data_IF_149957875503
#
_entry.id   IF_149957875503
#
_cell.length_a   1.000
_cell.length_b   1.000
_cell.length_c   1.000
_cell.angle_alpha   90.00
_cell.angle_beta   90.00
_cell.angle_gamma   90.00
#
_symmetry.space_group_name_H-M   'P 1'
#
loop_
_entity.id
_entity.type
_entity.pdbx_description
1 polymer ?
#
# COMPACT_ATOMS: atom_id res chain seq x y z
N UNK A 1 -18.21 -13.01 -8.74
CA UNK A 1 -16.84 -12.77 -9.60
C UNK A 1 -17.15 -11.95 -10.37
N UNK A 2 -17.62 -11.88 -11.36
CA UNK A 2 -17.92 -11.67 -12.80
C UNK A 2 -19.18 -10.63 -12.68
N UNK A 3 -20.29 -10.41 -11.87
CA UNK A 3 -21.06 -9.40 -11.72
C UNK A 3 -20.50 -8.27 -10.97
N UNK A 4 -19.51 -8.31 -9.95
CA UNK A 4 -18.77 -7.11 -9.57
C UNK A 4 -17.76 -6.72 -10.46
N UNK A 5 -17.22 -7.17 -11.36
CA UNK A 5 -16.14 -6.98 -12.63
C UNK A 5 -16.85 -6.28 -13.71
N UNK A 6 -18.36 -6.31 -14.04
CA UNK A 6 -19.48 -5.94 -14.76
C UNK A 6 -19.81 -4.55 -14.24
N UNK A 7 -19.59 -4.41 -13.06
CA UNK A 7 -20.28 -2.93 -12.61
C UNK A 7 -18.59 -2.19 -12.47
N UNK A 8 -17.57 -2.70 -12.39
CA UNK A 8 -16.58 -1.75 -12.20
C UNK A 8 -15.97 -1.16 -13.71
N UNK A 9 -15.21 0.02 -12.95
CA UNK A 9 -15.12 1.10 -13.76
C UNK A 9 -13.87 0.49 -14.56
N UNK A 10 -14.05 0.47 -15.82
CA UNK A 10 -13.01 0.47 -16.53
C UNK A 10 -11.62 1.62 -17.20
N UNK A 11 -10.85 1.83 -16.84
CA UNK A 11 -10.07 2.68 -16.78
C UNK A 11 -9.38 3.08 -18.11
N UNK A 12 -9.20 1.92 -19.31
CA UNK A 12 -8.85 1.89 -20.38
C UNK A 12 -9.17 2.80 -21.37
N UNK A 13 -10.26 3.22 -21.27
CA UNK A 13 -10.84 4.22 -22.39
C UNK A 13 -12.41 5.03 -21.93
N UNK A 14 -12.31 5.41 -20.63
CA UNK A 14 -13.51 6.72 -19.98
C UNK A 14 -12.70 7.83 -20.02
N UNK A 15 -13.96 8.54 -20.34
CA UNK A 15 -13.70 9.93 -20.70
C UNK A 15 -14.97 10.44 -20.02
N UNK A 16 -15.50 10.54 -19.15
CA UNK A 16 -16.78 10.64 -18.39
C UNK A 16 -16.94 11.93 -17.77
N UNK A 17 -15.43 12.11 -17.09
CA UNK A 17 -14.87 13.05 -16.35
C UNK A 17 -13.25 13.59 -16.30
N UNK A 18 -13.22 14.76 -16.25
CA UNK A 18 -11.15 15.09 -16.37
C UNK A 18 -10.32 14.01 -15.54
N UNK A 19 -11.01 13.78 -14.69
CA UNK A 19 -10.56 12.56 -13.69
C UNK A 19 -9.63 11.31 -14.50
N UNK A 20 -11.19 11.01 -15.18
CA UNK A 20 -10.75 9.71 -15.68
C UNK A 20 -10.33 9.77 -16.95
N UNK A 21 -10.57 11.14 -18.32
CA UNK A 21 -9.88 11.51 -19.08
C UNK A 21 -8.54 11.82 -18.91
N UNK A 22 -7.88 12.08 -17.24
CA UNK A 22 -6.73 12.38 -17.59
C UNK A 22 -6.20 10.80 -17.05
N UNK A 23 -6.54 9.84 -15.99
CA UNK A 23 -6.35 8.55 -15.94
C UNK A 23 -6.24 7.53 -17.11
N UNK A 24 -7.00 8.01 -17.84
CA UNK A 24 -7.24 7.08 -19.37
C UNK A 24 -5.85 7.24 -20.00
N UNK A 25 -5.49 9.08 -20.17
CA UNK A 25 -4.40 9.17 -20.92
C UNK A 25 -2.88 8.59 -20.42
N UNK A 26 -3.20 9.21 -18.90
CA UNK A 26 -2.01 8.83 -18.06
C UNK A 26 -1.40 7.44 -18.57
N UNK A 27 -2.34 5.98 -18.39
CA UNK A 27 -2.44 4.74 -18.74
C UNK A 27 -1.69 4.32 -19.94
N UNK A 28 -2.46 4.99 -21.04
CA UNK A 28 -1.93 4.89 -22.32
C UNK A 28 -0.10 5.56 -22.45
N UNK A 29 0.18 6.93 -21.88
CA UNK A 29 1.30 7.32 -21.82
C UNK A 29 2.47 6.75 -21.36
N UNK A 30 2.13 6.19 -20.14
CA UNK A 30 2.59 4.88 -18.98
C UNK A 30 2.98 3.41 -20.15
N UNK A 31 1.75 3.32 -20.89
CA UNK A 31 2.44 1.89 -21.63
C UNK A 31 3.51 2.48 -22.92
N UNK A 32 3.13 3.61 -23.24
CA UNK A 32 3.75 4.38 -24.61
C UNK A 32 5.62 4.40 -24.10
N UNK A 33 5.49 4.91 -22.74
CA UNK A 33 6.79 5.36 -21.96
C UNK A 33 7.33 3.85 -21.55
N UNK A 34 6.81 2.89 -21.49
CA UNK A 34 7.20 1.46 -21.18
C UNK A 34 7.95 0.93 -22.59
N UNK A 35 6.79 0.96 -23.54
CA UNK A 35 7.41 0.07 -24.64
C UNK A 35 8.79 0.82 -25.48
N UNK A 36 8.80 2.23 -25.35
CA UNK A 36 10.16 3.20 -25.78
C UNK A 36 11.41 2.84 -25.11
N UNK A 37 11.68 2.66 -23.77
CA UNK A 37 12.26 2.78 -22.86
C UNK A 37 12.85 0.89 -22.52
N UNK A 38 11.68 -0.29 -22.86
CA UNK A 38 11.72 -1.45 -23.75
C UNK A 38 13.04 -1.79 -25.06
N UNK A 39 11.97 -0.82 -25.78
CA UNK A 39 13.03 -0.61 -27.46
C UNK A 39 14.05 0.18 -27.13
N UNK A 40 14.49 1.21 -26.37
CA UNK A 40 15.60 1.93 -25.93
C UNK A 40 16.63 0.73 -25.00
N UNK A 41 16.41 0.13 -24.67
CA UNK A 41 17.13 -0.74 -23.65
C UNK A 41 17.91 -1.91 -24.53
N UNK A 42 16.48 -2.47 -25.74
CA UNK A 42 16.87 -3.70 -26.61
C UNK A 42 17.70 -2.87 -27.84
N UNK A 43 17.64 -1.95 -28.18
CA UNK A 43 18.66 -1.39 -29.51
C UNK A 43 19.72 -0.42 -29.30
N UNK A 44 19.60 0.08 -27.23
CA UNK A 44 21.05 0.50 -27.17
C UNK A 44 22.10 -0.15 -26.94
N UNK A 45 23.42 -0.36 -26.55
CA UNK A 45 24.33 -1.04 -26.18
C UNK A 45 24.88 -0.36 -25.68
N UNK A 46 25.96 -0.52 -24.61
CA UNK A 46 27.43 -0.23 -23.82
C UNK A 46 26.95 0.90 -22.67
N UNK A 47 27.76 2.22 -23.07
CA UNK A 47 27.38 3.36 -22.48
C UNK A 47 26.26 4.15 -22.35
N UNK A 48 26.17 3.73 -23.86
CA UNK A 48 24.68 4.92 -24.16
C UNK A 48 23.60 4.40 -23.89
N UNK A 49 23.49 2.89 -22.96
CA UNK A 49 22.33 2.30 -22.47
C UNK A 49 22.37 2.81 -21.16
N UNK A 50 23.12 3.10 -20.69
CA UNK A 50 23.38 3.57 -19.24
C UNK A 50 22.88 4.53 -18.86
N UNK A 51 23.34 5.35 -20.03
CA UNK A 51 22.66 7.03 -20.31
C UNK A 51 21.49 7.61 -20.26
N UNK A 52 20.90 6.66 -21.08
CA UNK A 52 19.55 6.50 -21.42
C UNK A 52 18.79 5.90 -20.34
N UNK A 53 18.86 4.78 -19.73
CA UNK A 53 18.43 4.36 -18.11
C UNK A 53 18.53 5.36 -17.53
N UNK A 54 19.51 6.44 -17.10
CA UNK A 54 19.37 7.19 -16.28
C UNK A 54 18.43 8.50 -16.27
N UNK A 55 18.42 8.75 -17.86
CA UNK A 55 17.11 9.41 -18.21
C UNK A 55 16.03 9.24 -18.21
N UNK A 56 15.82 8.04 -18.71
CA UNK A 56 14.67 7.59 -17.95
C UNK A 56 13.70 7.23 -16.74
N UNK A 57 14.72 7.32 -16.22
CA UNK A 57 14.33 7.06 -14.76
C UNK A 57 13.98 8.76 -14.23
N UNK A 58 14.77 9.29 -14.40
CA UNK A 58 14.48 11.20 -13.83
C UNK A 58 13.36 11.24 -14.34
N UNK A 59 12.79 11.13 -16.32
CA UNK A 59 11.67 11.34 -16.59
C UNK A 59 10.15 10.70 -15.87
N UNK A 60 10.36 9.45 -15.84
CA UNK A 60 9.64 8.70 -14.59
C UNK A 60 9.42 9.13 -13.49
N UNK A 61 10.50 9.72 -12.96
CA UNK A 61 10.14 9.90 -11.53
C UNK A 61 9.96 11.50 -11.53
N UNK A 62 10.08 12.69 -12.84
CA UNK A 62 9.09 13.34 -12.92
C UNK A 62 7.79 13.50 -13.35
N UNK A 63 7.39 12.66 -14.40
CA UNK A 63 6.32 11.97 -14.68
C UNK A 63 5.25 11.73 -13.79
N UNK A 64 5.81 10.64 -12.88
CA UNK A 64 5.02 10.35 -11.90
C UNK A 64 4.42 10.92 -10.87
N UNK A 65 5.55 11.95 -10.49
CA UNK A 65 5.42 13.37 -9.27
C UNK A 65 4.35 14.10 -10.24
N UNK A 66 4.37 14.36 -11.22
CA UNK A 66 3.47 15.41 -11.65
C UNK A 66 1.87 14.59 -11.84
N UNK A 67 1.60 13.55 -12.04
CA UNK A 67 0.99 12.59 -12.75
C UNK A 67 -0.04 12.78 -11.15
N UNK A 68 0.72 12.57 -10.03
CA UNK A 68 0.32 12.60 -8.35
C UNK A 68 -0.43 13.77 -7.93
N UNK A 69 0.20 14.74 -8.41
CA UNK A 69 -0.21 16.31 -7.95
C UNK A 69 -1.92 16.47 -9.00
N UNK A 70 -1.44 16.32 -9.96
CA UNK A 70 -2.78 16.29 -11.08
C UNK A 70 -4.02 15.54 -10.42
N UNK A 71 -4.03 14.14 -10.07
CA UNK A 71 -4.86 13.14 -9.90
C UNK A 71 -5.06 13.41 -8.38
N UNK A 72 -3.81 14.01 -7.28
CA UNK A 72 -4.61 14.43 -6.15
C UNK A 72 -5.24 15.98 -6.36
N UNK A 73 -5.11 16.84 -6.97
CA UNK A 73 -6.07 17.91 -7.35
C UNK A 73 -6.92 17.97 -7.79
N UNK A 74 -7.01 16.87 -8.99
CA UNK A 74 -8.74 16.45 -9.21
C UNK A 74 -9.43 15.26 -8.61
N UNK A 75 -8.73 14.79 -7.76
CA UNK A 75 -10.14 13.88 -6.63
C UNK A 75 -10.36 15.22 -5.95
N UNK A 76 -9.73 15.64 -5.01
CA UNK A 76 -10.34 17.04 -4.82
C UNK A 76 -11.46 17.82 -5.05
N UNK A 77 -11.20 18.51 -6.63
CA UNK A 77 -12.28 19.15 -7.26
C UNK A 77 -13.38 18.44 -7.82
N UNK A 78 -13.41 16.76 -8.06
CA UNK A 78 -14.81 16.12 -8.73
C UNK A 78 -15.24 15.33 -6.98
N UNK A 79 -14.67 14.57 -6.28
CA UNK A 79 -15.00 14.07 -5.20
C UNK A 79 -15.38 15.13 -4.01
N UNK A 80 -15.29 16.14 -3.97
CA UNK A 80 -15.23 17.13 -2.60
C UNK A 80 -14.16 16.69 -1.53
N UNK A 81 -14.22 17.39 -0.47
CA UNK A 81 -13.85 17.25 0.70
C UNK A 81 -14.10 17.53 2.31
N UNK A 82 -14.62 16.28 2.60
CA UNK A 82 -15.62 16.06 3.72
C UNK A 82 -14.39 16.41 4.82
N UNK A 83 -14.82 17.76 5.70
CA UNK A 83 -14.37 18.43 6.74
C UNK A 83 -13.67 17.53 7.79
N UNK A 84 -14.96 16.88 8.07
CA UNK A 84 -14.78 16.11 9.34
C UNK A 84 -13.45 14.97 9.15
N UNK A 85 -13.65 14.69 7.68
CA UNK A 85 -12.21 13.12 7.71
C UNK A 85 -11.21 13.67 7.46
N UNK A 86 -11.06 14.65 6.59
CA UNK A 86 -10.05 15.29 5.75
C UNK A 86 -9.17 15.72 6.67
N UNK A 87 -9.28 16.97 7.17
CA UNK A 87 -8.59 17.78 8.61
C UNK A 87 -7.59 17.06 8.97
N UNK A 88 -8.63 16.29 10.04
CA UNK A 88 -7.60 15.59 11.28
C UNK A 88 -6.62 14.33 10.18
N UNK A 89 -7.05 13.74 9.46
CA UNK A 89 -5.71 13.37 8.37
C UNK A 89 -4.84 13.81 8.13
N UNK A 90 -4.87 15.01 7.56
CA UNK A 90 -4.19 15.92 6.82
C UNK A 90 -3.39 16.67 8.18
N UNK A 91 -3.83 16.39 9.27
CA UNK A 91 -2.66 17.61 10.36
C UNK A 91 -1.85 15.70 10.88
N UNK A 92 -2.71 15.10 10.79
CA UNK A 92 -1.98 13.09 11.14
C UNK A 92 -0.21 13.49 10.05
N UNK A 93 -0.84 13.82 8.96
CA UNK A 93 0.58 13.61 7.96
C UNK A 93 1.39 14.95 8.27
N UNK A 94 0.72 15.91 8.68
CA UNK A 94 1.77 17.57 8.42
C UNK A 94 2.60 16.91 10.24
N UNK A 95 2.00 16.52 10.76
CA UNK A 95 2.75 16.61 12.63
C UNK A 95 3.85 14.90 12.06
N UNK A 96 3.27 13.92 11.24
CA UNK A 96 4.39 12.85 11.26
C UNK A 96 5.47 13.51 10.25
N UNK A 97 5.07 14.57 9.17
CA UNK A 97 5.94 15.22 7.92
C UNK A 97 7.00 16.37 9.37
N UNK A 98 6.44 17.01 9.79
CA UNK A 98 7.09 17.91 10.96
C UNK A 98 7.86 17.56 12.24
N UNK A 99 7.36 16.25 12.73
CA UNK A 99 8.01 15.36 13.16
C UNK A 99 9.30 14.76 12.73
N UNK A 100 9.28 14.65 11.56
CA UNK A 100 10.80 13.81 10.69
C UNK A 100 11.29 15.39 10.75
N UNK A 101 10.97 16.42 10.28
CA UNK A 101 11.72 17.50 10.39
C UNK A 101 12.95 17.79 11.44
N UNK A 102 12.12 17.86 12.45
CA UNK A 102 12.36 18.30 13.88
C UNK A 102 13.53 17.48 14.53
N UNK A 103 13.38 16.21 14.09
CA UNK A 103 13.72 15.10 14.27
C UNK A 103 15.13 14.97 13.46
N UNK A 104 15.24 15.42 12.39
CA UNK A 104 16.70 15.67 11.34
C UNK A 104 17.64 16.70 11.90
N UNK A 105 16.57 18.18 12.84
CA UNK A 105 17.50 19.17 13.18
C UNK A 105 18.08 18.42 14.71
N UNK A 106 17.40 18.45 15.47
CA UNK A 106 17.21 18.04 17.08
C UNK A 106 16.84 16.42 17.05
N UNK A 107 18.29 15.42 18.10
CA UNK A 107 17.91 14.53 18.13
C UNK A 107 18.01 13.63 19.18
N UNK A 108 17.81 14.90 20.28
CA UNK A 108 17.35 14.41 21.71
C UNK A 108 16.30 13.96 22.21
N UNK A 109 16.14 13.51 23.18
CA UNK A 109 15.33 12.98 24.29
C UNK A 109 13.97 13.49 24.13
N UNK A 110 14.36 14.78 24.51
CA UNK A 110 12.62 15.87 24.43
C UNK A 110 11.52 16.01 22.74
N UNK A 111 13.05 15.99 22.27
CA UNK A 111 12.44 15.79 20.67
C UNK A 111 11.59 14.81 20.17
N UNK A 112 12.24 13.59 20.58
CA UNK A 112 11.58 12.52 20.13
C UNK A 112 10.53 12.42 21.21
N UNK A 113 10.17 12.68 22.28
CA UNK A 113 9.41 12.60 23.24
C UNK A 113 8.18 13.34 22.31
N UNK A 114 8.51 15.08 22.19
CA UNK A 114 7.36 15.84 21.60
C UNK A 114 6.76 15.10 20.17
N UNK A 115 7.94 14.73 19.65
CA UNK A 115 7.54 14.03 18.03
C UNK A 115 6.48 13.02 18.47
N UNK A 116 6.93 12.11 19.49
CA UNK A 116 5.99 10.83 20.11
C UNK A 116 4.32 11.07 20.68
N UNK A 117 4.67 12.35 21.20
CA UNK A 117 3.26 12.61 21.88
C UNK A 117 2.15 13.72 21.04
N UNK A 118 2.96 14.36 19.88
CA UNK A 118 2.32 14.96 18.64
C UNK A 118 1.90 14.23 17.86
N UNK A 119 2.42 13.42 17.18
CA UNK A 119 1.99 11.85 16.44
C UNK A 119 1.07 11.58 17.05
N UNK A 120 0.64 10.33 18.02
CA UNK A 120 -0.48 10.21 19.35
C UNK A 120 -1.55 10.88 19.19
N UNK A 121 -1.37 12.33 19.72
CA UNK A 121 -2.18 13.16 19.70
C UNK A 121 -3.11 13.38 18.67
N UNK A 122 -2.45 13.65 17.22
CA UNK A 122 -2.67 13.24 16.11
C UNK A 122 -3.64 12.57 15.84
N UNK A 123 -2.84 11.22 15.94
CA UNK A 123 -3.86 9.98 15.70
C UNK A 123 -4.93 9.74 16.34
N UNK A 124 -5.06 10.19 17.84
CA UNK A 124 -6.29 10.13 18.68
C UNK A 124 -7.36 10.66 18.32
N UNK A 125 -7.19 12.27 17.63
CA UNK A 125 -7.81 13.08 17.08
C UNK A 125 -8.72 12.74 15.84
N UNK A 126 -8.11 12.00 14.95
CA UNK A 126 -8.09 11.60 13.58
C UNK A 126 -9.53 10.60 14.10
N UNK A 127 -8.90 9.65 14.96
CA UNK A 127 -10.07 8.55 15.23
C UNK A 127 -10.98 8.87 16.49
N UNK A 128 -10.97 10.00 16.49
CA UNK A 128 -12.31 10.52 17.60
C UNK A 128 -12.99 11.44 16.83
N UNK A 129 -12.38 12.02 15.52
CA UNK A 129 -12.99 12.60 14.31
C UNK A 129 -14.19 11.91 13.64
N UNK A 130 -13.28 10.63 13.37
CA UNK A 130 -14.31 10.09 12.69
C UNK A 130 -14.79 9.15 13.52
N UNK A 131 -15.20 8.90 15.04
CA UNK A 131 -16.18 8.19 15.74
C UNK A 131 -17.01 9.38 15.80
N UNK A 132 -17.03 10.41 15.79
CA UNK A 132 -17.59 11.71 16.05
C UNK A 132 -18.87 11.58 14.68
N UNK A 133 -18.46 11.06 13.47
CA UNK A 133 -18.75 11.41 12.08
C UNK A 133 -19.85 10.21 12.09
N UNK A 134 -19.27 8.94 12.64
CA UNK A 134 -19.49 7.71 12.65
C UNK A 134 -21.32 7.69 13.29
N UNK A 135 -21.06 8.71 14.78
CA UNK A 135 -22.49 8.58 15.47
C UNK A 135 -23.14 9.61 15.04
N UNK A 136 -23.40 10.15 13.87
CA UNK A 136 -24.03 11.45 13.15
C UNK A 136 -24.75 10.46 11.83
N UNK A 137 -24.35 9.19 11.77
CA UNK A 137 -24.61 8.09 10.67
C UNK A 137 -24.69 8.81 9.62
N UNK A 138 -24.59 9.69 9.17
CA UNK A 138 -24.44 10.21 7.86
C UNK A 138 -22.89 9.60 7.23
N UNK A 139 -22.21 8.75 7.58
CA UNK A 139 -21.27 8.17 6.81
C UNK A 139 -21.34 6.65 6.41
N UNK A 140 -22.60 6.54 6.68
CA UNK A 140 -23.13 5.21 6.46
C UNK A 140 -23.84 5.37 5.33
N UNK A 141 -24.68 6.23 5.14
CA UNK A 141 -25.83 6.94 4.10
C UNK A 141 -25.12 7.48 2.92
N UNK A 142 -23.95 7.98 3.46
CA UNK A 142 -23.41 8.97 2.65
C UNK A 142 -22.13 7.74 1.34
N UNK A 143 -22.23 6.60 1.98
CA UNK A 143 -21.60 5.44 1.24
C UNK A 143 -22.36 4.49 0.79
N UNK A 144 -23.72 5.26 0.57
CA UNK A 144 -24.97 4.23 0.12
C UNK A 144 -25.13 3.11 0.82
N UNK A 145 -25.38 2.71 2.15
CA UNK A 145 -26.38 1.75 3.16
C UNK A 145 -27.17 2.67 3.65
N UNK A 146 -28.29 2.44 3.55
CA UNK A 146 -29.42 2.57 4.18
C UNK A 146 -29.78 2.60 5.51
N UNK A 147 -29.14 1.60 6.26
CA UNK A 147 -29.62 1.17 7.82
C UNK A 147 -28.37 1.20 8.44
N UNK A 148 -27.77 1.84 9.10
CA UNK A 148 -27.17 1.85 10.24
C UNK A 148 -26.51 0.34 10.96
N UNK A 149 -27.71 0.15 11.14
CA UNK A 149 -28.00 -1.08 12.42
C UNK A 149 -27.02 -2.46 11.51
N UNK A 150 -27.11 -2.32 10.14
CA UNK A 150 -26.19 -3.14 9.49
C UNK A 150 -24.81 -3.67 9.94
N UNK A 151 -24.08 -2.27 10.74
CA UNK A 151 -22.90 -1.78 10.53
C UNK A 151 -22.54 -2.59 12.40
N UNK A 152 -21.94 -3.21 12.15
CA UNK A 152 -21.60 -4.32 13.48
C UNK A 152 -20.09 -3.41 14.46
N UNK A 153 -20.17 -2.62 15.29
CA UNK A 153 -19.04 -1.89 15.67
C UNK A 153 -18.55 -3.19 16.69
N UNK A 154 -18.97 -3.81 17.15
CA UNK A 154 -18.15 -4.76 18.64
C UNK A 154 -17.57 -5.94 17.65
N UNK A 155 -18.22 -6.52 16.56
CA UNK A 155 -17.04 -7.36 15.85
C UNK A 155 -16.23 -6.75 15.23
N UNK A 156 -16.27 -5.39 14.50
CA UNK A 156 -15.34 -4.67 13.97
C UNK A 156 -14.06 -4.61 14.85
N UNK A 157 -14.40 -3.97 16.30
CA UNK A 157 -13.24 -3.58 17.36
C UNK A 157 -12.21 -4.88 17.79
N UNK A 158 -13.07 -5.68 17.71
CA UNK A 158 -12.39 -7.35 18.78
C UNK A 158 -11.80 -8.03 17.44
N UNK A 159 -12.20 -8.15 15.67
CA UNK A 159 -11.58 -8.29 14.97
C UNK A 159 -10.33 -7.81 14.62
N UNK A 160 -10.61 -6.47 14.46
CA UNK A 160 -9.45 -5.92 14.09
C UNK A 160 -8.24 -6.08 15.77
N UNK A 161 -8.42 -5.85 16.49
CA UNK A 161 -7.87 -5.91 17.96
C UNK A 161 -7.10 -7.88 17.38
N UNK A 162 -7.75 -8.56 17.33
CA UNK A 162 -7.14 -9.86 17.13
C UNK A 162 -6.59 -10.12 15.85
N UNK A 163 -6.84 -9.03 14.97
CA UNK A 163 -5.89 -9.28 13.31
C UNK A 163 -4.68 -8.29 13.54
N UNK A 164 -4.38 -7.14 14.17
CA UNK A 164 -3.71 -6.36 14.75
C UNK A 164 -2.60 -7.27 15.48
N UNK A 165 -3.08 -7.82 16.28
CA UNK A 165 -1.98 -9.19 17.04
C UNK A 165 -1.60 -9.79 16.17
N UNK A 166 -2.62 -10.70 15.60
CA UNK A 166 -1.95 -11.42 14.75
C UNK A 166 -0.70 -10.97 13.67
N UNK A 167 -0.63 -9.78 13.05
CA UNK A 167 0.16 -9.38 12.34
C UNK A 167 1.33 -8.84 12.88
N UNK A 168 1.45 -8.69 14.00
CA UNK A 168 2.26 -8.10 15.17
C UNK A 168 3.05 -9.44 15.51
N UNK A 169 2.36 -10.23 15.96
CA UNK A 169 2.48 -11.11 15.95
C UNK A 169 3.58 -12.11 14.98
N UNK A 170 3.13 -12.49 13.63
CA UNK A 170 3.47 -12.81 12.54
C UNK A 170 4.92 -11.51 12.22
N UNK A 171 4.93 -10.19 12.29
CA UNK A 171 5.91 -9.56 12.23
C UNK A 171 7.03 -10.04 13.45
N UNK A 172 6.77 -9.88 14.40
CA UNK A 172 8.07 -10.89 15.13
C UNK A 172 8.96 -12.41 15.36
N UNK A 173 7.72 -12.85 14.83
CA UNK A 173 8.16 -14.69 14.65
C UNK A 173 9.33 -14.67 13.52
N UNK A 174 8.74 -13.75 12.50
CA UNK A 174 9.37 -14.21 10.90
C UNK A 174 10.66 -13.04 10.79
N UNK A 175 10.12 -11.88 11.47
CA UNK A 175 11.10 -10.99 11.50
C UNK A 175 12.40 -11.22 12.95
N UNK A 176 12.56 -12.07 13.62
CA UNK A 176 13.88 -12.58 14.29
C UNK A 176 14.93 -12.51 13.56
N UNK A 177 15.07 -12.75 12.65
CA UNK A 177 16.25 -12.72 11.61
C UNK A 177 16.70 -11.06 11.12
N UNK A 178 16.07 -10.53 11.43
CA UNK A 178 16.32 -9.08 10.63
C UNK A 178 17.21 -8.05 11.62
N UNK A 179 17.68 -7.23 11.14
CA UNK A 179 18.62 -6.36 11.59
C UNK A 179 17.85 -5.52 12.45
N UNK A 180 18.40 -5.51 13.91
CA UNK A 180 17.60 -4.69 14.63
C UNK A 180 17.50 -2.99 14.34
N UNK A 181 16.06 -2.24 14.34
CA UNK A 181 16.85 -0.73 14.22
C UNK A 181 16.23 -0.31 12.80
N UNK A 182 15.94 0.79 12.51
CA UNK A 182 15.85 1.54 10.84
C UNK A 182 17.19 2.38 11.29
N UNK A 183 18.44 2.17 9.96
CA UNK A 183 19.48 2.72 9.75
C UNK A 183 18.82 3.61 8.62
N UNK A 184 19.77 4.82 8.98
CA UNK A 184 19.49 6.43 7.90
C UNK A 184 18.95 5.17 5.93
N UNK A 185 20.07 4.15 5.54
CA UNK A 185 19.39 3.66 4.14
C UNK A 185 18.40 2.98 4.33
N UNK A 186 17.75 2.22 5.24
CA UNK A 186 16.41 1.85 4.87
C UNK A 186 15.20 2.67 5.36
N UNK A 187 15.16 3.71 5.92
CA UNK A 187 14.47 4.75 6.00
C UNK A 187 14.40 5.57 4.64
N UNK A 188 15.28 5.98 4.05
CA UNK A 188 15.23 6.46 2.78
C UNK A 188 15.18 5.80 1.32
N UNK A 189 14.96 4.21 1.52
CA UNK A 189 14.48 3.11 0.59
C UNK A 189 13.25 3.10 0.92
N UNK A 190 12.67 3.08 2.35
CA UNK A 190 11.22 3.12 3.05
C UNK A 190 10.81 4.45 1.82
N UNK A 191 11.28 5.47 2.37
CA UNK A 191 9.91 6.65 1.61
C UNK A 191 10.15 6.63 0.03
N UNK A 192 11.62 6.18 -0.77
CA UNK A 192 11.11 6.22 -2.03
C UNK A 192 10.38 4.73 -2.52
N UNK A 193 10.01 3.71 -1.69
CA UNK A 193 9.42 2.64 -1.78
C UNK A 193 7.84 2.86 -1.39
N UNK A 194 7.58 3.60 -0.65
CA UNK A 194 6.08 4.18 0.00
C UNK A 194 5.85 5.09 -1.39
N UNK A 195 6.64 6.11 -1.81
CA UNK A 195 6.20 7.59 -2.63
C UNK A 195 5.82 6.84 -3.97
N UNK A 196 6.87 5.88 -4.83
CA UNK A 196 6.98 5.08 -5.64
C UNK A 196 5.44 4.22 -5.51
N UNK A 197 4.90 3.60 -4.45
CA UNK A 197 3.51 2.91 -4.04
C UNK A 197 2.50 3.65 -4.12
N UNK A 198 2.58 4.76 -3.69
CA UNK A 198 1.79 5.56 -3.87
C UNK A 198 1.15 6.19 -5.24
N UNK A 199 2.24 6.47 -5.98
CA UNK A 199 2.17 7.45 -7.02
C UNK A 199 1.64 5.98 -7.87
N UNK A 200 2.36 4.70 -7.78
CA UNK A 200 1.34 3.86 -8.89
C UNK A 200 0.08 3.21 -9.07
N UNK A 201 -0.67 3.86 -7.19
CA UNK A 201 -1.66 3.77 -6.86
C UNK A 201 -2.87 4.40 -7.62
N UNK A 202 -2.85 5.34 -8.13
CA UNK A 202 -3.35 6.44 -9.24
C UNK A 202 -3.66 5.72 -10.50
N UNK A 203 -2.52 4.58 -10.76
CA UNK A 203 -2.57 4.02 -12.04
C UNK A 203 -3.42 2.83 -11.87
N UNK A 204 -4.54 3.19 -11.98
CA UNK A 204 -6.02 1.67 -11.47
C UNK A 204 -6.14 1.74 -12.76
N UNK A 205 -6.88 0.04 -12.97
CA UNK A 205 -7.01 -0.37 -14.22
C UNK A 205 -8.25 -0.42 -14.32
N UNK A 206 -8.81 -0.96 -12.95
CA UNK A 206 -10.15 -1.22 -12.66
C UNK A 206 -9.96 -0.65 -11.37
N UNK A 207 -11.56 0.41 -10.64
CA UNK A 207 -12.19 0.90 -9.66
C UNK A 207 -13.27 -0.43 -9.55
N UNK A 208 -13.56 -0.78 -8.00
CA UNK A 208 -15.10 -1.30 -7.94
C UNK A 208 -15.83 -0.50 -6.88
N UNK A 209 -17.13 -0.28 -6.47
CA UNK A 209 -17.97 0.31 -6.55
C UNK A 209 -18.29 1.03 -5.13
N UNK A 210 -17.40 -0.16 -3.81
CA UNK A 210 -17.67 -0.51 -2.76
C UNK A 210 -16.00 0.04 -2.26
N UNK A 211 -14.88 0.36 -3.21
CA UNK A 211 -13.86 0.82 -3.17
C UNK A 211 -12.98 -0.50 -3.63
N UNK A 212 -11.90 -0.63 -3.51
CA UNK A 212 -10.85 -1.74 -4.30
C UNK A 212 -10.66 -1.40 -5.38
N UNK A 213 -9.46 -2.04 -5.93
CA UNK A 213 -8.79 -1.90 -7.37
C UNK A 213 -7.72 -2.54 -7.72
N UNK A 214 -7.64 -2.92 -9.26
CA UNK A 214 -6.47 -3.67 -9.48
C UNK A 214 -5.44 -2.23 -10.09
N UNK A 215 -4.13 -2.18 -9.73
CA UNK A 215 -3.08 -1.26 -10.65
C UNK A 215 -2.07 -1.92 -10.73
N UNK A 216 -1.75 -1.49 -11.74
CA UNK A 216 -0.47 -1.88 -12.16
C UNK A 216 0.91 -2.28 -11.36
N UNK A 217 1.06 -3.01 -10.31
CA UNK A 217 1.96 -3.56 -9.22
C UNK A 217 2.10 -2.45 -8.57
N UNK A 218 1.27 -1.38 -8.05
CA UNK A 218 1.37 -0.33 -7.00
C UNK A 218 1.84 -1.11 -5.64
N UNK A 219 1.69 -2.04 -5.58
CA UNK A 219 2.32 -2.78 -3.96
C UNK A 219 4.21 -3.41 -3.88
N UNK A 220 4.04 -3.62 -5.54
CA UNK A 220 5.43 -4.12 -6.04
C UNK A 220 6.86 -3.23 -5.09
N UNK A 221 6.91 -2.24 -4.89
CA UNK A 221 7.99 -1.37 -4.43
C UNK A 221 8.25 -2.07 -3.03
N UNK A 222 6.52 -1.47 -2.42
CA UNK A 222 6.56 -1.75 -0.71
C UNK A 222 6.65 -2.82 -0.07
N UNK A 223 6.52 -4.68 -1.09
CA UNK A 223 6.62 -5.76 -1.06
C UNK A 223 8.22 -5.94 -1.32
N UNK A 224 8.86 -5.34 -1.93
CA UNK A 224 10.74 -5.30 -2.37
C UNK A 224 11.34 -4.92 -1.10
N UNK A 225 10.77 -3.62 -0.61
CA UNK A 225 10.91 -3.11 0.55
C UNK A 225 11.50 -3.91 1.74
N UNK A 226 9.68 -4.79 1.95
CA UNK A 226 10.12 -5.62 2.89
C UNK A 226 10.87 -6.88 2.55
N UNK A 227 10.90 -7.12 1.41
CA UNK A 227 12.14 -8.64 1.15
C UNK A 227 13.30 -7.96 1.01
N UNK A 228 14.03 -6.84 1.46
CA UNK A 228 15.12 -6.75 1.29
C UNK A 228 15.70 -6.27 2.64
N UNK A 229 15.07 -5.60 3.64
CA UNK A 229 15.21 -4.54 4.73
C UNK A 229 14.32 -5.38 6.43
N UNK A 230 13.14 -6.45 5.54
CA UNK A 230 12.73 -7.43 6.58
C UNK A 230 11.60 -6.82 6.96
N UNK A 231 11.06 -8.04 7.77
CA UNK A 231 9.48 -8.24 7.82
C UNK A 231 9.07 -7.22 8.55
N UNK A 232 9.93 -7.31 9.97
CA UNK A 232 9.51 -5.81 10.41
C UNK A 232 9.57 -4.35 10.19
N UNK A 233 10.32 -4.11 9.43
CA UNK A 233 10.84 -3.07 8.46
C UNK A 233 9.33 -2.71 7.61
N UNK A 234 8.94 -3.87 6.45
CA UNK A 234 8.03 -3.83 5.83
C UNK A 234 6.60 -3.47 6.26
N UNK A 235 6.27 -4.27 7.41
CA UNK A 235 4.91 -3.66 8.03
C UNK A 235 4.92 -2.77 8.59
N UNK A 236 6.05 -1.75 9.12
CA UNK A 236 5.97 -0.87 9.63
C UNK A 236 5.74 0.80 8.12
N UNK A 237 6.49 0.31 7.29
CA UNK A 237 6.67 1.09 6.01
C UNK A 237 4.85 0.88 5.26
N UNK A 238 4.16 -0.32 5.52
CA UNK A 238 3.01 -0.80 4.96
C UNK A 238 1.99 0.11 5.98
N UNK A 239 1.88 -0.17 7.01
CA UNK A 239 1.02 1.14 7.95
C UNK A 239 1.18 2.47 7.50
N UNK A 240 2.96 3.43 7.31
CA UNK A 240 2.59 4.61 6.42
C UNK A 240 1.86 4.40 5.05
N UNK A 241 2.10 3.27 4.06
CA UNK A 241 1.96 3.60 3.26
C UNK A 241 0.21 3.62 3.18
N UNK A 242 -0.35 2.66 4.34
CA UNK A 242 -2.15 2.84 4.78
C UNK A 242 -3.13 3.86 4.71
N UNK A 243 -1.84 4.68 5.90
CA UNK A 243 -2.38 5.78 6.48
C UNK A 243 -2.21 7.15 4.89
N UNK A 244 -1.33 6.77 3.89
CA UNK A 244 -1.28 7.64 3.00
C UNK A 244 -2.80 7.13 1.74
N UNK A 245 -3.10 5.99 1.74
CA UNK A 245 -3.77 5.31 1.00
C UNK A 245 -5.23 5.69 1.37
N UNK A 246 -5.20 6.09 2.68
CA UNK A 246 -6.96 6.62 3.32
C UNK A 246 -6.93 7.65 2.93
N UNK A 247 -5.96 8.87 2.60
CA UNK A 247 -5.92 10.35 2.38
C UNK A 247 -6.42 9.87 0.67
N UNK A 248 -6.22 9.10 0.15
CA UNK A 248 -6.26 9.17 -1.76
C UNK A 248 -7.49 8.44 -2.28
N UNK A 249 -8.34 7.42 -1.74
CA UNK A 249 -9.29 6.74 -1.51
C UNK A 249 -10.60 6.86 -0.36
N UNK A 250 -11.29 7.90 0.01
CA UNK A 250 -11.71 7.94 1.43
C UNK A 250 -13.18 7.15 1.38
N UNK A 251 -13.09 6.12 1.70
CA UNK A 251 -13.97 5.10 1.82
C UNK A 251 -14.19 4.76 3.76
N UNK A 252 -14.81 6.05 4.33
CA UNK A 252 -14.40 5.24 5.83
C UNK A 252 -16.08 5.56 6.28
N UNK A 253 -16.47 4.44 6.78
CA UNK A 253 -17.45 4.30 7.67
C UNK A 253 -17.41 4.57 8.85
N UNK A 254 -16.39 3.76 9.54
CA UNK A 254 -16.67 3.67 10.87
C UNK A 254 -14.70 3.30 11.42
N UNK A 255 -14.20 3.95 12.94
CA UNK A 255 -13.05 3.73 12.93
C UNK A 255 -11.90 2.58 13.25
N UNK A 256 -12.87 1.47 13.08
CA UNK A 256 -12.31 0.45 12.93
C UNK A 256 -12.11 0.14 11.96
N UNK A 257 -13.21 0.09 10.92
CA UNK A 257 -13.25 -0.51 9.48
C UNK A 257 -12.08 0.21 8.96
N UNK A 258 -12.18 1.39 9.32
CA UNK A 258 -10.54 2.34 8.67
C UNK A 258 -9.34 1.72 8.90
N UNK A 259 -9.32 1.15 10.37
CA UNK A 259 -8.03 0.32 10.77
C UNK A 259 -7.74 -0.66 9.57
N UNK A 260 -8.70 -1.27 9.41
CA UNK A 260 -9.09 -3.08 8.91
C UNK A 260 -8.53 -2.21 7.44
N UNK A 261 -9.48 -1.47 6.65
CA UNK A 261 -9.02 -1.14 5.65
C UNK A 261 -7.87 -0.73 4.89
N UNK A 262 -7.20 0.32 5.95
CA UNK A 262 -5.97 0.86 5.43
C UNK A 262 -5.23 0.63 6.19
N UNK A 263 -4.21 0.99 7.17
CA UNK A 263 -3.29 1.18 8.31
C UNK A 263 -2.75 -0.42 8.28
N UNK A 264 -4.13 -0.97 8.62
CA UNK A 264 -3.66 -2.68 8.94
C UNK A 264 -3.14 -3.75 7.91
N UNK A 265 -4.50 -3.46 6.76
CA UNK A 265 -4.30 -3.92 5.29
C UNK A 265 -3.26 -3.71 4.97
N UNK A 266 -2.54 -2.71 4.44
CA UNK A 266 -0.91 -2.52 4.00
C UNK A 266 0.15 -2.45 5.32
N UNK A 267 0.05 -2.65 6.45
CA UNK A 267 0.92 -3.34 7.16
C UNK A 267 0.94 -4.40 6.87
N UNK A 268 -0.06 -5.74 6.62
CA UNK A 268 0.00 -7.50 6.26
C UNK A 268 0.70 -7.24 4.69
N UNK A 269 0.79 -6.16 3.91
CA UNK A 269 1.70 -6.27 2.73
C UNK A 269 3.34 -6.11 2.93
N UNK A 270 3.38 -5.74 4.10
CA UNK A 270 4.91 -6.31 5.10
C UNK A 270 5.02 -7.25 5.63
N UNK A 271 4.23 -8.46 5.30
CA UNK A 271 4.52 -9.42 5.54
C UNK A 271 4.88 -10.39 4.03
N UNK A 272 5.60 -9.53 3.38
CA UNK A 272 6.18 -9.68 1.49
C UNK A 272 7.34 -10.31 2.43
N UNK A 273 8.44 -9.88 3.53
CA UNK A 273 9.83 -9.87 3.07
C UNK A 273 9.93 -11.29 4.09
N UNK A 274 8.97 -12.07 4.58
CA UNK A 274 9.02 -13.65 5.37
C UNK A 274 9.97 -14.03 5.03
N UNK A 275 9.55 -14.79 4.06
CA UNK A 275 10.63 -16.08 3.38
C UNK A 275 12.05 -15.12 2.75
N UNK A 276 12.24 -14.06 3.10
CA UNK A 276 13.53 -13.41 2.28
C UNK A 276 14.54 -14.72 2.55
N UNK A 277 14.97 -14.91 4.25
CA UNK A 277 15.90 -14.92 4.69
C UNK A 277 15.99 -16.69 5.05
N UNK A 278 14.57 -16.92 4.42
CA UNK A 278 14.58 -18.79 4.58
C UNK A 278 15.61 -19.80 3.75
N UNK A 279 16.68 -20.30 4.10
CA UNK A 279 17.55 -21.10 3.58
C UNK A 279 17.19 -22.35 2.99
N UNK A 280 15.80 -22.84 3.17
CA UNK A 280 15.51 -24.05 2.44
C UNK A 280 14.34 -23.76 1.03
N UNK A 281 14.29 -22.09 1.02
CA UNK A 281 14.33 -22.10 -0.04
C UNK A 281 15.26 -21.35 -0.99
N UNK A 282 15.75 -21.98 -2.31
CA UNK A 282 16.58 -21.56 -3.15
C UNK A 282 16.41 -20.06 -4.22
N UNK A 283 15.23 -20.02 -4.61
CA UNK A 283 15.07 -19.06 -5.30
C UNK A 283 14.31 -17.91 -5.01
N UNK A 284 15.03 -16.99 -5.39
CA UNK A 284 14.42 -15.14 -4.62
C UNK A 284 13.14 -14.90 -4.90
N UNK A 285 12.67 -15.67 -6.50
CA UNK A 285 11.59 -15.40 -7.09
C UNK A 285 10.83 -15.98 -5.94
N UNK A 286 10.70 -17.58 -5.93
CA UNK A 286 10.31 -18.04 -4.79
C UNK A 286 9.93 -17.53 -3.83
N UNK A 287 11.05 -17.48 -3.06
CA UNK A 287 10.42 -16.64 -1.52
C UNK A 287 10.07 -15.38 -1.55
N UNK A 288 10.07 -14.18 -2.55
CA UNK A 288 9.28 -13.28 -3.22
C UNK A 288 7.96 -13.96 -2.76
N UNK A 289 7.47 -14.57 -4.05
CA UNK A 289 6.11 -14.78 -4.43
C UNK A 289 5.18 -15.85 -3.38
N UNK A 290 6.02 -16.53 -2.65
CA UNK A 290 5.43 -16.50 -1.49
C UNK A 290 5.15 -15.60 0.06
N UNK A 291 5.85 -14.90 0.00
CA UNK A 291 5.73 -13.39 0.38
C UNK A 291 4.78 -12.98 0.26
N UNK A 292 4.57 -12.68 -1.21
CA UNK A 292 3.05 -11.85 -1.74
C UNK A 292 2.12 -12.35 -1.81
N UNK A 293 1.77 -13.67 -1.75
CA UNK A 293 1.17 -14.85 -1.05
C UNK A 293 0.45 -14.07 0.48
N UNK A 294 1.29 -14.41 1.09
CA UNK A 294 0.86 -14.38 2.28
C UNK A 294 0.01 -12.44 3.00
N UNK A 295 1.10 -11.65 2.12
CA UNK A 295 0.76 -10.35 1.78
C UNK A 295 -0.40 -10.54 1.54
N UNK A 296 -0.98 -10.95 0.62
CA UNK A 296 -2.32 -10.95 -0.40
C UNK A 296 -3.31 -11.53 0.85
N UNK A 297 -3.15 -12.87 0.97
CA UNK A 297 -3.89 -13.45 2.18
C UNK A 297 -4.08 -12.56 3.37
N UNK A 298 -3.14 -11.88 3.93
CA UNK A 298 -3.40 -11.18 5.19
C UNK A 298 -4.15 -9.93 4.78
N UNK A 299 -4.05 -8.68 3.41
CA UNK A 299 -4.99 -8.00 3.10
C UNK A 299 -5.95 -8.63 3.35
N UNK A 300 -6.65 -9.99 2.35
CA UNK A 300 -8.27 -10.19 1.41
C UNK A 300 -8.92 -10.21 3.60
N UNK A 301 -7.98 -11.17 4.17
CA UNK A 301 -8.87 -11.28 5.88
C UNK A 301 -8.74 -9.95 6.28
N UNK A 302 -8.25 -8.99 6.39
CA UNK A 302 -8.86 -7.65 7.04
C UNK A 302 -9.94 -7.01 6.29
N UNK A 303 -9.66 -7.01 5.01
CA UNK A 303 -10.73 -6.12 3.96
C UNK A 303 -12.10 -7.54 4.66
N UNK A 304 -11.94 -8.86 3.99
CA UNK A 304 -12.85 -9.65 4.11
C UNK A 304 -13.39 -9.61 5.44
N UNK A 305 -13.09 -9.03 6.90
CA UNK A 305 -13.38 -8.70 7.99
C UNK A 305 -14.15 -7.45 7.51
N UNK A 306 -13.96 -6.56 7.10
CA UNK A 306 -14.41 -5.38 7.20
C UNK A 306 -15.53 -5.45 6.72
N UNK A 307 -15.62 -6.16 5.08
CA UNK A 307 -17.04 -6.36 4.08
C UNK A 307 -18.39 -7.12 4.87
N UNK A 308 -17.71 -7.88 5.88
CA UNK A 308 -18.54 -8.71 6.58
C UNK A 308 -19.80 -7.96 7.57
N UNK A 309 -18.90 -7.03 8.54
CA UNK A 309 -19.25 -6.29 9.17
C UNK A 309 -19.15 -4.68 9.39
N UNK A 310 -18.98 -3.89 8.23
CA UNK A 310 -18.92 -2.60 7.41
C UNK A 310 -19.97 -2.54 6.09
N UNK A 311 -19.89 -3.71 5.66
CA UNK A 311 -20.46 -3.45 4.38
C UNK A 311 -21.04 -4.13 3.54
N UNK A 312 -22.42 -5.27 4.49
CA UNK A 312 -22.62 -6.61 4.85
C UNK A 312 -24.38 -6.04 4.20
N UNK A 313 -24.70 -4.88 4.33
CA UNK A 313 -25.82 -4.68 3.30
C UNK A 313 -25.93 -4.50 1.50
N UNK A 314 -24.87 -4.50 1.00
CA UNK A 314 -24.63 -4.26 -0.16
C UNK A 314 -24.64 -6.06 -0.62
N UNK A 315 -24.86 -7.09 0.41
CA UNK A 315 -24.73 -8.33 -0.06
C UNK A 315 -26.69 -8.63 -0.86
N UNK A 316 -26.58 -9.11 -2.00
CA UNK A 316 -27.57 -9.84 -3.07
C UNK A 316 -28.88 -9.71 -2.07
N UNK A 317 -29.87 -10.05 -2.07
CA UNK A 317 -31.06 -10.51 -1.44
C UNK A 317 -30.89 -11.88 -1.50
N UNK A 318 -30.61 -13.03 -0.72
CA UNK A 318 -30.45 -14.54 -0.28
C UNK A 318 -29.13 -14.97 -0.70
N UNK A 319 -28.11 -13.57 -1.36
CA UNK A 319 -26.56 -14.14 -0.84
C UNK A 319 -25.84 -14.37 0.71
N UNK A 320 -25.58 -15.50 1.08
CA UNK A 320 -24.77 -14.98 2.39
C UNK A 320 -24.05 -13.81 2.42
N UNK A 321 -23.80 -13.22 3.45
CA UNK A 321 -23.08 -11.52 3.65
C UNK A 321 -21.32 -12.34 3.35
N UNK A 322 -20.91 -13.37 4.26
CA UNK A 322 -19.65 -13.72 3.94
C UNK A 322 -19.36 -14.11 2.53
N UNK A 323 -20.10 -14.93 2.31
CA UNK A 323 -19.89 -15.17 0.78
C UNK A 323 -19.48 -13.81 -0.53
N UNK A 324 -20.98 -12.72 -0.01
CA UNK A 324 -20.44 -11.48 -0.60
C UNK A 324 -19.25 -10.71 -1.07
N UNK A 325 -19.10 -11.03 0.56
CA UNK A 325 -17.66 -9.98 0.97
C UNK A 325 -16.11 -10.84 0.43
N UNK A 326 -16.11 -12.16 0.29
CA UNK A 326 -15.43 -12.99 0.28
C UNK A 326 -15.16 -12.77 -1.32
N UNK A 327 -15.99 -12.87 -1.82
CA UNK A 327 -15.99 -12.66 -3.76
C UNK A 327 -15.41 -11.08 -3.88
N UNK A 328 -15.96 -10.19 -3.38
CA UNK A 328 -15.78 -9.24 -3.56
C UNK A 328 -14.22 -8.83 -3.49
N UNK A 329 -13.71 -8.90 -2.05
CA UNK A 329 -12.37 -8.49 -2.11
C UNK A 329 -11.42 -9.43 -2.81
N UNK A 330 -11.76 -10.80 -3.08
CA UNK A 330 -11.14 -11.60 -3.72
C UNK A 330 -11.24 -11.46 -5.22
N UNK A 331 -11.93 -10.91 -5.87
CA UNK A 331 -12.23 -10.30 -7.10
C UNK A 331 -11.07 -9.00 -7.61
N UNK A 332 -10.38 -8.09 -6.64
CA UNK A 332 -9.53 -7.35 -7.12
C UNK A 332 -7.75 -7.76 -6.42
N UNK A 333 -8.14 -7.98 -4.94
CA UNK A 333 -6.99 -8.77 -4.14
C UNK A 333 -5.98 -9.50 -5.14
N UNK A 334 -6.89 -10.77 -5.52
CA UNK A 334 -6.18 -11.89 -6.08
C UNK A 334 -5.64 -11.16 -7.64
N UNK A 335 -6.01 -10.25 -8.46
CA UNK A 335 -5.05 -9.94 -9.46
C UNK A 335 -4.70 -9.32 -9.16
N UNK A 336 -4.67 -8.22 -8.40
CA UNK A 336 -3.47 -6.97 -7.50
C UNK A 336 -2.15 -7.70 -7.60
N UNK A 337 -2.85 -8.52 -6.66
CA UNK A 337 -0.91 -9.91 -5.86
C UNK A 337 -0.70 -10.59 -7.20
N UNK A 338 -0.94 -10.95 -7.82
CA UNK A 338 -1.30 -12.20 -8.53
C UNK A 338 0.20 -11.06 -10.01
N UNK A 339 -0.50 -9.37 -10.09
CA UNK A 339 0.16 -8.63 -11.05
C UNK A 339 1.41 -8.48 -10.38
N UNK A 340 1.85 -8.50 -8.85
CA UNK A 340 2.77 -8.38 -8.35
C UNK A 340 3.47 -9.23 -8.11
N UNK A 341 3.25 -10.20 -7.63
CA UNK A 341 4.14 -12.06 -8.35
C UNK A 341 4.61 -11.78 -9.52
N UNK A 342 4.03 -11.77 -10.42
CA UNK A 342 4.15 -12.13 -12.10
C UNK A 342 5.45 -10.41 -12.50
N UNK A 343 5.04 -9.33 -12.27
CA UNK A 343 6.27 -8.38 -12.43
C UNK A 343 7.19 -8.62 -11.30
N UNK A 344 7.20 -8.90 -9.98
CA UNK A 344 8.54 -9.12 -9.10
C UNK A 344 9.17 -10.64 -8.85
N UNK A 345 8.74 -11.88 -9.77
CA UNK A 345 9.62 -12.70 -10.02
C UNK A 345 10.31 -12.18 -11.95
N UNK A 346 9.89 -11.60 -12.16
CA UNK A 346 10.50 -11.24 -13.97
C UNK A 346 11.76 -10.45 -13.49
N UNK A 347 11.40 -9.52 -12.52
CA UNK A 347 12.77 -8.63 -12.11
C UNK A 347 13.77 -9.46 -11.16
N UNK A 348 13.44 -10.16 -9.92
CA UNK A 348 14.20 -11.41 -9.45
C UNK A 348 15.18 -11.94 -10.48
N UNK A 349 14.58 -12.49 -11.63
CA UNK A 349 15.06 -13.15 -12.53
C UNK A 349 16.06 -12.70 -13.77
N UNK A 350 16.16 -11.43 -12.99
CA UNK A 350 17.46 -10.20 -13.61
C UNK A 350 18.61 -11.07 -12.97
N UNK A 351 19.36 -11.08 -13.67
CA UNK A 351 20.55 -11.55 -12.53
C UNK A 351 21.29 -9.92 -11.97
N UNK A 352 21.41 -8.89 -12.38
CA UNK A 352 21.88 -7.84 -12.28
C UNK A 352 20.72 -6.68 -11.28
N UNK A 353 19.58 -7.07 -11.04
CA UNK A 353 18.84 -7.17 -10.28
C UNK A 353 18.70 -7.92 -9.09
N UNK A 354 18.67 -8.80 -9.29
CA UNK A 354 19.24 -9.69 -7.89
C UNK A 354 20.43 -9.72 -7.62
N UNK A 355 21.59 -9.32 -7.79
CA UNK A 355 22.57 -8.83 -7.24
C UNK A 355 22.84 -7.32 -6.64
N UNK A 356 21.97 -6.32 -6.35
CA UNK A 356 21.54 -5.74 -6.06
C UNK A 356 20.50 -6.05 -5.04
N UNK A 357 19.80 -6.55 -4.76
CA UNK A 357 18.51 -6.71 -3.96
C UNK A 357 19.47 -7.61 -2.60
N UNK A 358 20.08 -8.16 -3.48
CA UNK A 358 20.92 -9.34 -2.38
C UNK A 358 21.77 -8.83 -1.58
N UNK A 359 22.51 -7.57 -2.10
CA UNK A 359 23.53 -6.98 -1.42
C UNK A 359 22.45 -6.32 -0.17
N UNK A 360 21.70 -6.02 -0.10
CA UNK A 360 20.50 -5.07 1.37
C UNK A 360 20.09 -6.66 1.98
N UNK A 361 19.76 -7.58 0.98
CA UNK A 361 19.07 -9.08 1.55
C UNK A 361 19.86 -9.45 2.59
N UNK A 362 21.28 -10.18 1.85
CA UNK A 362 22.04 -11.05 2.47
C UNK A 362 23.08 -10.11 3.77
N UNK A 363 23.21 -8.82 3.44
CA UNK A 363 23.88 -8.05 4.36
C UNK A 363 23.72 -8.38 5.99
N UNK A 364 25.06 -9.16 6.19
CA UNK A 364 25.11 -9.80 7.86
C UNK A 364 24.70 -9.18 8.19
N UNK A 365 24.16 -9.55 9.59
CA UNK A 365 23.28 -9.06 10.76
C UNK A 365 25.34 -8.44 11.66
N UNK A 366 24.88 -7.26 12.02
CA UNK A 366 26.30 -6.79 12.84
C UNK A 366 26.91 -7.31 13.74
N UNK A 367 28.35 -8.40 13.47
CA UNK A 367 28.89 -9.34 14.15
C UNK A 367 29.10 -10.59 13.17
N UNK A 368 28.66 -10.76 12.36
CA UNK A 368 29.49 -11.90 11.06
C UNK A 368 30.27 -11.44 10.12
N UNK A 369 31.29 -12.35 10.19
CA UNK A 369 32.30 -12.19 9.58
C UNK A 369 32.15 -11.85 7.70
N UNK A 370 32.22 -11.14 7.30
CA UNK A 370 32.21 -11.10 5.70
C UNK A 370 33.00 -12.02 5.17
N UNK A 371 32.14 -13.04 4.49
CA UNK A 371 32.81 -14.19 3.62
C UNK A 371 33.50 -13.56 2.62
N UNK A 372 35.10 -13.63 2.43
CA UNK A 372 35.56 -13.00 1.53
C UNK A 372 35.48 -13.71 0.33
N UNK A 373 34.99 -14.07 -0.54
CA UNK A 373 34.93 -14.39 -2.26
C UNK A 373 36.51 -14.84 -2.19
N UNK A 374 35.98 -16.28 -2.66
CA UNK A 374 37.66 -16.86 -3.42
C UNK A 374 37.13 -17.51 -4.82
#
# INVERSE_FOLDING_TARGET
>A
MLLNLLSAEWFLFRFDSPMNACRTIAIWLSAVLVIVFALIMLLTSGGTRKKCAKISLIVTIVYVAALSVLFLSLSFAEDGIKPILFYPLLALILVLGASGVCLYFRRDKAVFLAAGIATGAALIATLVCMMVHFSTGDPVTDNGIEDAGTVNTLALWLLAAVLLAAVVALAFLFGRKDKKGFDSRSIAFAAVCIAMSFALSYLRIVKLPQGGSITLASLLPLMLYSYMFGTKKGVFAGMIYGVLQAFQDTYILHPAQFLLDYPLAFSAIGLAGMFARTDSLRYPQVKFALGAVVAGVGRLAMHFVSGIFAFGEFAPEGQPVALYSFIYQASYVLPDIAIVIVVGALLLSSRTFRHEIERYTLAPAAGEPVAEDK
#
